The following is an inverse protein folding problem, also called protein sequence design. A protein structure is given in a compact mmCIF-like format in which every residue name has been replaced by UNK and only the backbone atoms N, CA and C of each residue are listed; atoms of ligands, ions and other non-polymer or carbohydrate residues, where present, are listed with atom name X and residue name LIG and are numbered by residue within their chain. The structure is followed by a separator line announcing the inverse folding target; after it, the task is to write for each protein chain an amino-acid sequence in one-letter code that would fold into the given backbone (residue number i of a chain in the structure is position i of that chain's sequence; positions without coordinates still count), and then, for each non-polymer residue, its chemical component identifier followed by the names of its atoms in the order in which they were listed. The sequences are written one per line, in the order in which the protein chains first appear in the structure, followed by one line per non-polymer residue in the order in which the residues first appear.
data_IF_680362850555
#
_entry.id   IF_680362850555
#
_cell.length_a   1.000
_cell.length_b   1.000
_cell.length_c   1.000
_cell.angle_alpha   90.00
_cell.angle_beta   90.00
_cell.angle_gamma   90.00
#
_symmetry.space_group_name_H-M   'P 1'
#
loop_
_entity.id
_entity.type
_entity.pdbx_description
1 polymer ?
#
# COMPACT_ATOMS: atom_id res chain seq x y z
N UNK A 1 -2.73 -0.70 -11.29
CA UNK A 1 -3.16 0.95 -10.48
C UNK A 1 -3.22 1.62 -11.98
N UNK A 2 -4.40 1.31 -12.59
CA UNK A 2 -4.29 2.29 -14.33
C UNK A 2 -5.70 3.27 -14.20
N UNK A 3 -6.72 2.71 -13.68
CA UNK A 3 -7.76 3.61 -13.15
C UNK A 3 -7.68 4.45 -12.23
N UNK A 4 -8.96 5.33 -12.08
CA UNK A 4 -9.13 6.57 -10.77
C UNK A 4 -8.40 6.47 -9.91
N UNK A 5 -8.35 5.76 -8.82
CA UNK A 5 -7.42 5.01 -8.15
C UNK A 5 -5.88 5.16 -8.33
N UNK A 6 -5.72 4.74 -9.57
CA UNK A 6 -4.03 4.75 -10.00
C UNK A 6 -3.85 6.03 -10.33
N UNK A 7 -4.48 6.38 -11.23
CA UNK A 7 -4.28 8.07 -10.86
C UNK A 7 -3.78 8.79 -9.91
N UNK A 8 -4.83 8.84 -9.04
CA UNK A 8 -4.41 9.43 -7.33
C UNK A 8 -3.38 8.91 -6.81
N UNK A 9 -2.83 7.57 -7.32
CA UNK A 9 -1.46 6.86 -6.30
C UNK A 9 -0.48 7.87 -7.38
N UNK A 10 -0.62 7.77 -8.72
CA UNK A 10 0.60 8.49 -9.33
C UNK A 10 1.15 9.72 -8.86
N UNK A 11 -0.20 10.70 -8.48
CA UNK A 11 -0.01 12.14 -7.64
C UNK A 11 0.53 11.55 -6.51
N UNK A 12 0.31 11.07 -5.54
CA UNK A 12 0.89 10.90 -4.55
C UNK A 12 2.33 10.40 -4.48
N UNK A 13 2.48 9.00 -5.65
CA UNK A 13 4.17 9.01 -5.68
C UNK A 13 5.35 10.47 -6.52
N UNK A 14 4.45 10.94 -7.33
CA UNK A 14 4.84 12.11 -7.58
C UNK A 14 5.23 13.06 -6.43
N UNK A 15 4.26 13.46 -5.96
CA UNK A 15 4.32 14.28 -4.70
C UNK A 15 5.30 13.96 -3.63
N UNK A 16 5.72 12.62 -3.48
CA UNK A 16 6.47 12.33 -2.69
C UNK A 16 8.06 12.52 -3.66
N UNK A 17 8.10 12.83 -4.39
CA UNK A 17 9.71 13.47 -5.63
C UNK A 17 10.24 12.14 -6.49
N UNK A 18 9.01 10.97 -6.39
CA UNK A 18 9.20 10.01 -7.39
C UNK A 18 8.66 10.02 -8.28
N UNK A 19 9.25 9.49 -9.44
CA UNK A 19 8.47 8.81 -10.92
C UNK A 19 8.22 7.54 -10.74
N UNK A 20 6.92 7.15 -11.42
CA UNK A 20 6.32 5.93 -11.52
C UNK A 20 7.31 4.78 -11.65
N UNK A 21 8.54 5.10 -12.15
CA UNK A 21 9.43 4.13 -12.55
C UNK A 21 10.28 3.90 -11.66
N UNK A 22 10.59 4.62 -11.12
CA UNK A 22 11.59 4.68 -9.74
C UNK A 22 10.38 3.56 -8.05
N UNK A 23 9.36 3.60 -8.49
CA UNK A 23 8.85 2.49 -7.73
C UNK A 23 7.87 1.25 -8.05
N UNK A 24 8.45 0.37 -7.61
CA UNK A 24 7.58 -0.99 -7.88
C UNK A 24 5.55 -1.27 -7.27
N UNK A 25 5.03 -1.48 -8.17
CA UNK A 25 3.50 -1.16 -7.77
C UNK A 25 2.82 -2.74 -8.47
N UNK A 26 2.56 -3.26 -7.10
CA UNK A 26 2.26 -4.77 -7.29
C UNK A 26 0.78 -4.77 -6.35
N UNK A 27 -0.01 -5.55 -6.50
CA UNK A 27 -1.15 -6.47 -5.69
C UNK A 27 -0.94 -7.32 -4.61
N UNK A 28 -1.73 -7.63 -4.00
CA UNK A 28 -1.65 -9.19 -2.76
C UNK A 28 -2.46 -10.83 -3.66
N UNK A 29 -3.17 -10.28 -4.43
CA UNK A 29 -3.78 -10.80 -5.76
C UNK A 29 -3.63 -10.21 -7.57
N UNK A 30 -3.39 -11.48 -7.88
CA UNK A 30 -2.76 -11.15 -9.39
C UNK A 30 -3.93 -10.82 -10.59
N UNK A 31 -4.87 -11.64 -10.17
CA UNK A 31 -6.38 -11.89 -10.65
C UNK A 31 -7.41 -11.13 -10.15
N UNK A 32 -8.44 -10.25 -11.02
CA UNK A 32 -9.10 -9.59 -10.47
C UNK A 32 -10.58 -10.18 -10.14
N UNK A 33 -11.25 -10.36 -8.89
CA UNK A 33 -12.38 -10.89 -8.70
C UNK A 33 -13.37 -10.66 -9.01
N UNK A 34 -14.06 -11.60 -8.98
CA UNK A 34 -15.59 -11.07 -9.62
C UNK A 34 -15.93 -10.32 -9.32
N UNK A 35 -16.78 -9.26 -9.78
CA UNK A 35 -17.74 -8.26 -9.47
C UNK A 35 -16.88 -7.18 -8.58
N UNK A 36 -15.22 -7.37 -8.84
CA UNK A 36 -14.43 -6.48 -7.34
C UNK A 36 -14.44 -6.95 -6.11
N UNK A 37 -14.97 -8.11 -5.75
CA UNK A 37 -15.33 -8.06 -4.09
C UNK A 37 -13.94 -8.33 -3.31
N UNK A 38 -13.95 -7.94 -2.24
CA UNK A 38 -12.68 -8.75 -1.66
C UNK A 38 -12.48 -10.13 -1.71
N UNK A 39 -10.64 -10.19 -1.96
CA UNK A 39 -10.33 -11.39 -2.39
C UNK A 39 -10.70 -11.93 -1.12
N UNK A 40 -10.68 -13.43 -1.13
CA UNK A 40 -10.86 -14.62 -0.33
C UNK A 40 -9.81 -14.95 0.59
N UNK A 41 -8.95 -15.28 2.10
CA UNK A 41 -8.14 -15.95 2.34
C UNK A 41 -7.69 -16.61 1.47
N UNK A 42 -8.76 -17.41 0.74
CA UNK A 42 -7.52 -19.07 -0.21
C UNK A 42 -7.38 -18.38 -1.42
N UNK A 43 -7.99 -17.27 -1.82
CA UNK A 43 -7.02 -16.71 -3.38
C UNK A 43 -5.98 -15.79 -3.32
N UNK A 44 -5.83 -14.96 -1.61
CA UNK A 44 -5.14 -14.07 -1.28
C UNK A 44 -3.34 -15.37 -0.71
N UNK A 45 -3.93 -16.73 -0.50
CA UNK A 45 -2.79 -17.54 -0.10
C UNK A 45 -2.00 -18.30 -1.59
N UNK A 46 -3.28 -18.47 -2.55
CA UNK A 46 -2.84 -18.87 -3.79
C UNK A 46 -2.07 -17.87 -4.33
N UNK A 47 -2.26 -16.59 -4.09
CA UNK A 47 -1.09 -15.82 -4.62
C UNK A 47 0.08 -15.07 -3.80
N UNK A 48 0.45 -15.87 -2.96
CA UNK A 48 1.04 -15.38 -2.09
C UNK A 48 2.70 -15.73 -2.30
N UNK A 49 2.49 -16.72 -3.00
CA UNK A 49 4.11 -17.12 -3.97
C UNK A 49 4.78 -15.94 -4.45
N UNK A 50 3.78 -15.89 -5.63
CA UNK A 50 4.29 -14.54 -6.03
C UNK A 50 4.35 -13.21 -5.95
N UNK A 51 3.79 -13.02 -4.45
CA UNK A 51 4.16 -11.67 -3.53
C UNK A 51 5.64 -11.77 -2.99
N UNK A 52 5.96 -13.09 -2.57
CA UNK A 52 7.15 -13.27 -1.99
C UNK A 52 8.59 -12.99 -2.41
N UNK A 53 7.88 -13.45 -3.86
CA UNK A 53 9.47 -14.00 -4.77
C UNK A 53 9.30 -12.37 -5.39
N UNK A 54 8.61 -11.44 -5.68
CA UNK A 54 8.31 -10.32 -5.99
C UNK A 54 9.78 -9.56 -4.77
N UNK A 55 8.82 -9.56 -3.61
CA UNK A 55 9.70 -8.63 -2.92
C UNK A 55 11.28 -9.16 -2.70
N UNK A 56 11.54 -10.40 -2.40
CA UNK A 56 12.99 -10.81 -2.14
C UNK A 56 13.32 -10.67 -4.11
N UNK A 57 13.14 -10.59 -4.58
CA UNK A 57 14.26 -10.09 -6.22
C UNK A 57 14.26 -8.56 -6.02
N UNK A 58 13.25 -7.91 -5.65
CA UNK A 58 13.38 -6.44 -5.48
C UNK A 58 14.72 -6.06 -4.33
N UNK A 59 14.06 -6.70 -2.99
CA UNK A 59 14.74 -6.30 -2.04
C UNK A 59 14.34 -4.69 -1.14
N UNK A 60 12.94 -4.32 -1.63
CA UNK A 60 12.62 -2.88 -0.85
C UNK A 60 13.05 -2.47 0.29
N UNK A 61 13.38 -1.09 0.07
CA UNK A 61 14.25 -0.35 1.96
C UNK A 61 12.39 -0.69 2.47
N UNK A 62 11.24 -0.18 2.06
CA UNK A 62 10.14 0.20 2.44
C UNK A 62 9.09 -0.14 1.68
N UNK A 63 8.36 -0.68 2.75
CA UNK A 63 6.79 -1.51 1.49
C UNK A 63 5.78 -0.60 1.75
N UNK A 64 4.83 0.17 1.14
CA UNK A 64 3.87 0.85 1.63
C UNK A 64 2.78 -0.22 1.45
N UNK A 65 1.78 -0.47 2.43
CA UNK A 65 0.86 -1.13 2.50
C UNK A 65 -0.74 -0.42 2.17
N UNK A 66 -1.26 -0.58 0.93
CA UNK A 66 -2.18 0.27 0.43
C UNK A 66 -3.84 -0.18 1.09
N UNK A 67 -4.35 -0.38 2.12
CA UNK A 67 -5.59 -0.42 2.38
C UNK A 67 -5.62 -1.59 3.47
N UNK A 68 -7.00 -2.18 3.98
CA UNK A 68 -6.93 -3.20 5.08
C UNK A 68 -6.75 -4.55 4.28
N UNK A 69 -6.95 -4.86 2.89
CA UNK A 69 -6.07 -6.09 2.75
C UNK A 69 -4.53 -6.46 2.84
N UNK A 70 -4.28 -5.53 1.88
CA UNK A 70 -2.67 -5.02 1.98
C UNK A 70 -1.76 -5.28 3.27
N UNK A 71 -2.87 -4.49 4.23
CA UNK A 71 -1.72 -4.30 6.06
C UNK A 71 -2.39 -5.56 6.29
N UNK A 72 -3.03 -6.51 6.26
CA UNK A 72 -3.50 -7.63 6.86
C UNK A 72 -2.73 -8.81 6.68
N UNK A 73 -2.06 -8.66 5.04
CA UNK A 73 -1.03 -9.52 4.74
C UNK A 73 0.18 -9.35 5.03
N UNK A 74 0.72 -8.34 5.25
CA UNK A 74 1.82 -7.82 6.27
C UNK A 74 1.80 -8.02 7.83
N UNK A 75 0.62 -7.51 8.09
CA UNK A 75 0.50 -7.24 9.57
C UNK A 75 -0.77 -8.55 10.03
N UNK A 76 -0.66 -9.87 9.71
CA UNK A 76 -1.50 -11.02 10.48
C UNK A 76 -2.60 -10.68 11.44
N UNK A 77 -1.75 -9.66 12.59
CA UNK A 77 -2.86 -9.49 13.63
C UNK A 77 -3.11 -7.86 14.10
N UNK A 78 -3.26 -7.28 12.43
CA UNK A 78 -3.74 -6.06 12.06
C UNK A 78 -5.21 -5.87 12.67
N UNK A 79 -5.55 -4.91 13.59
CA UNK A 79 -6.83 -5.03 14.31
C UNK A 79 -8.05 -3.62 13.57
N UNK A 80 -7.21 -3.58 12.36
CA UNK A 80 -7.96 -2.59 11.13
C UNK A 80 -7.14 -1.55 10.52
N UNK A 81 -7.27 -0.89 9.65
CA UNK A 81 -5.93 -0.25 8.88
C UNK A 81 -6.31 1.09 9.49
N UNK A 82 -7.16 1.78 10.40
CA UNK A 82 -7.75 3.16 10.95
C UNK A 82 -6.53 3.02 12.36
N UNK A 83 -6.35 2.05 12.86
CA UNK A 83 -5.85 1.71 13.97
C UNK A 83 -4.03 1.78 13.82
N UNK A 84 -3.40 1.18 12.61
CA UNK A 84 -2.51 0.37 12.29
C UNK A 84 -1.61 1.61 11.39
N UNK A 85 -2.41 2.64 10.59
CA UNK A 85 -1.66 3.27 9.67
C UNK A 85 -1.24 4.27 10.50
N UNK A 86 0.40 4.79 9.58
CA UNK A 86 0.96 5.72 10.27
C UNK A 86 2.06 5.19 11.01
N UNK A 87 2.23 4.23 11.48
CA UNK A 87 3.13 3.29 12.59
C UNK A 87 3.74 2.38 11.34
N UNK A 88 4.63 2.50 11.98
CA UNK A 88 6.11 1.29 11.29
C UNK A 88 5.95 0.01 11.80
N UNK A 89 5.96 -0.99 11.08
CA UNK A 89 5.56 -2.01 10.88
C UNK A 89 6.50 -3.11 10.42
N UNK A 90 7.30 -4.49 10.44
CA UNK A 90 8.37 -4.83 9.88
C UNK A 90 7.36 -6.52 8.82
N UNK A 91 8.20 -6.29 8.05
CA UNK A 91 8.01 -7.61 7.52
C UNK A 91 9.57 -8.11 6.72
N UNK A 92 10.13 -9.26 7.65
CA UNK A 92 11.19 -10.01 6.96
C UNK A 92 12.20 -9.15 7.17
N UNK A 93 12.53 -8.23 7.88
CA UNK A 93 13.63 -6.98 8.29
C UNK A 93 13.12 -6.04 7.08
N UNK A 94 11.99 -5.90 6.38
CA UNK A 94 11.62 -4.76 5.60
C UNK A 94 10.70 -3.51 5.91
N UNK A 95 11.02 -2.48 6.63
CA UNK A 95 9.90 -1.44 6.88
C UNK A 95 8.79 -1.52 6.14
N UNK A 96 7.43 -1.62 6.62
CA UNK A 96 6.33 -1.58 6.30
C UNK A 96 5.14 -0.61 6.89
N UNK A 97 4.91 0.29 5.80
CA UNK A 97 3.94 1.31 6.14
C UNK A 97 2.81 1.22 5.70
N UNK A 98 1.71 0.77 6.76
CA UNK A 98 0.14 0.58 5.97
C UNK A 98 -0.22 1.82 6.03
N UNK A 99 -1.32 2.40 5.05
CA UNK A 99 -1.92 3.39 4.99
C UNK A 99 -3.16 3.36 4.15
N UNK A 100 -4.12 4.45 4.12
CA UNK A 100 -5.26 4.21 3.25
C UNK A 100 -4.84 3.93 1.98
N UNK A 101 -6.14 3.20 0.93
CA UNK A 101 -6.06 2.70 -0.25
C UNK A 101 -6.70 3.96 -1.23
N UNK A 102 -5.75 4.50 -2.11
CA UNK A 102 -6.46 5.04 -2.87
C UNK A 102 -7.97 5.26 -3.73
N UNK A 103 -8.56 4.18 -3.06
CA UNK A 103 -10.22 3.89 -4.01
C UNK A 103 -10.81 4.27 -2.79
N UNK A 104 -10.50 4.61 -1.34
CA UNK A 104 -10.84 4.68 0.08
C UNK A 104 -11.10 6.52 -0.69
N UNK A 105 -10.27 6.89 -0.55
CA UNK A 105 -10.10 8.78 -0.87
C UNK A 105 -10.88 8.97 -1.80
N UNK A 106 -10.86 8.02 -2.86
CA UNK A 106 -11.91 8.83 -4.03
C UNK A 106 -13.22 8.25 -3.72
N UNK A 107 -13.81 7.61 -2.80
CA UNK A 107 -15.37 7.40 -2.75
C UNK A 107 -15.59 8.33 -1.96
N UNK A 108 -14.33 8.91 -0.87
CA UNK A 108 -15.03 9.96 -0.03
C UNK A 108 -13.86 11.23 -0.82
N UNK A 109 -14.45 12.13 -1.39
CA UNK A 109 -13.27 12.85 -1.76
C UNK A 109 -13.14 14.30 -1.01
N UNK A 110 -14.37 14.28 -0.34
CA UNK A 110 -14.50 15.65 0.75
C UNK A 110 -13.71 15.19 1.64
N UNK A 111 -13.08 13.58 2.27
CA UNK A 111 -12.77 13.57 3.51
C UNK A 111 -11.20 14.28 3.30
N UNK A 112 -10.51 15.46 3.55
CA UNK A 112 -9.46 16.33 3.67
C UNK A 112 -8.65 15.55 4.63
N UNK A 113 -9.19 15.16 5.91
CA UNK A 113 -8.70 14.83 6.95
C UNK A 113 -7.83 13.04 6.41
N UNK A 114 -8.30 12.49 5.93
CA UNK A 114 -8.16 11.10 5.59
C UNK A 114 -7.08 11.41 4.76
N UNK A 115 -7.20 12.10 3.51
CA UNK A 115 -6.31 12.59 2.26
C UNK A 115 -5.00 13.37 2.86
N UNK A 116 -4.92 14.52 4.25
CA UNK A 116 -3.76 14.78 5.36
C UNK A 116 -3.37 13.40 5.79
N UNK A 117 -4.07 12.47 6.61
CA UNK A 117 -3.01 11.25 7.31
C UNK A 117 -2.52 10.80 6.27
N UNK A 118 -2.81 10.72 4.99
CA UNK A 118 -2.30 9.45 3.42
C UNK A 118 -1.01 10.04 3.52
N UNK A 119 -0.99 11.41 3.51
CA UNK A 119 0.14 12.64 2.65
C UNK A 119 1.84 12.63 4.54
N UNK A 120 0.74 12.72 5.50
CA UNK A 120 1.58 12.47 6.99
C UNK A 120 2.29 11.10 6.74
N UNK A 121 1.72 10.05 6.38
CA UNK A 121 2.46 8.72 6.52
C UNK A 121 3.34 8.85 5.51
N UNK A 122 3.24 9.43 3.97
CA UNK A 122 3.97 9.58 2.87
C UNK A 122 5.45 10.53 3.41
N UNK A 123 5.16 11.28 4.47
CA UNK A 123 6.00 12.06 4.67
C UNK A 123 7.26 11.35 5.64
N UNK A 124 6.43 10.61 6.40
CA UNK A 124 7.21 9.11 7.59
C UNK A 124 8.13 8.54 6.02
N UNK A 125 7.44 7.88 5.29
CA UNK A 125 8.26 7.13 4.09
C UNK A 125 9.35 7.63 3.85
N UNK A 126 9.14 9.49 3.17
CA UNK A 126 10.61 10.18 2.73
C UNK A 126 11.31 10.23 3.97
N UNK A 127 11.06 10.59 4.62
CA UNK A 127 12.47 10.71 5.90
C UNK A 127 12.86 8.81 5.98
N UNK A 128 11.99 8.59 5.92
CA UNK A 128 13.21 7.00 5.93
C UNK A 128 14.03 6.64 5.33
N UNK A 129 12.91 7.00 4.32
CA UNK A 129 14.47 7.12 2.65
C UNK A 129 15.59 8.08 2.81
N UNK A 130 15.69 8.84 3.47
CA UNK A 130 16.32 10.15 3.23
C UNK A 130 16.50 11.29 2.06
N UNK A 131 14.96 11.69 1.63
CA UNK A 131 13.98 12.09 0.81
C UNK A 131 13.24 13.08 1.16
N UNK A 132 13.97 14.31 1.16
CA UNK A 132 13.63 15.84 1.27
C UNK A 132 12.53 16.05 0.31
#
# INVERSE_FOLDING_TARGET
FVGRAGALLTKIIKAMNFSREEVYITNVVKCRPPHNRTPTRKEIMSCYPYLLEQIELIKPKVIVALGGVAAKFFIPEAPGIMKIRGKWHEFQGIAVMPTFHPSYLIRNERDRERKRMVWEDMQKVMERLGRK
#
